data_IF_216168497668
#
_entry.id   IF_216168497668
#
_cell.length_a   1.000
_cell.length_b   1.000
_cell.length_c   1.000
_cell.angle_alpha   90.00
_cell.angle_beta   90.00
_cell.angle_gamma   90.00
#
_symmetry.space_group_name_H-M   'P 1'
#
loop_
_entity.id
_entity.type
_entity.pdbx_description
1 polymer ?
#
# COMPACT_ATOMS: atom_id res chain seq x y z
N UNK A 1 27.34 48.33 2.11
CA UNK A 1 26.86 48.02 3.31
C UNK A 1 25.77 46.45 2.74
N UNK A 2 26.22 45.69 2.60
CA UNK A 2 25.88 44.01 2.08
C UNK A 2 24.49 44.01 3.81
N UNK A 3 23.51 43.96 2.87
CA UNK A 3 22.27 43.33 3.98
C UNK A 3 22.38 41.88 3.69
N UNK A 4 22.99 41.47 4.77
CA UNK A 4 22.79 39.97 4.81
C UNK A 4 21.28 39.10 4.78
N UNK A 5 21.36 38.51 3.40
CA UNK A 5 19.73 37.83 3.83
C UNK A 5 19.93 36.28 4.39
N UNK A 6 19.77 36.58 6.02
CA UNK A 6 19.09 35.74 6.77
C UNK A 6 17.95 34.80 5.95
N UNK A 7 18.57 33.86 5.67
CA UNK A 7 17.75 32.77 5.25
C UNK A 7 16.70 32.51 6.40
N UNK A 8 15.43 32.98 6.40
CA UNK A 8 14.95 32.21 7.97
C UNK A 8 14.39 30.79 7.22
N UNK A 9 14.52 29.69 7.57
CA UNK A 9 14.52 28.44 7.86
C UNK A 9 12.50 28.75 7.51
N UNK A 10 11.65 28.33 6.69
CA UNK A 10 10.84 28.53 6.89
C UNK A 10 10.42 27.42 8.29
N UNK A 11 9.17 28.17 8.98
CA UNK A 11 9.28 27.71 10.18
C UNK A 11 7.96 27.05 9.68
N UNK A 12 8.08 25.37 9.54
CA UNK A 12 7.23 24.28 8.99
C UNK A 12 6.60 24.16 10.64
N UNK A 13 4.79 23.70 10.06
CA UNK A 13 4.20 23.28 11.60
C UNK A 13 4.55 21.97 11.45
N UNK A 14 3.93 21.05 12.52
CA UNK A 14 4.05 19.46 12.74
C UNK A 14 3.76 18.55 11.55
N UNK A 15 2.43 19.61 10.88
CA UNK A 15 1.58 18.22 10.33
C UNK A 15 2.34 18.67 8.72
N UNK A 16 2.89 19.55 8.46
CA UNK A 16 4.02 19.50 7.40
C UNK A 16 5.60 19.37 7.27
N UNK A 17 5.84 18.76 8.82
CA UNK A 17 7.31 18.37 8.71
C UNK A 17 7.14 16.84 8.52
N UNK A 18 6.12 16.27 9.17
CA UNK A 18 5.61 14.89 8.94
C UNK A 18 5.86 14.50 7.40
N UNK A 19 4.67 15.46 6.61
CA UNK A 19 4.47 14.86 5.30
C UNK A 19 6.05 15.16 4.48
N UNK A 20 6.67 16.06 4.58
CA UNK A 20 7.79 16.18 4.52
C UNK A 20 9.07 14.88 5.03
N UNK A 21 8.54 14.28 6.20
CA UNK A 21 9.32 12.97 6.49
C UNK A 21 8.89 12.40 5.49
N UNK A 22 7.56 11.89 5.25
CA UNK A 22 7.08 10.47 4.46
C UNK A 22 7.41 11.11 3.17
N UNK A 23 7.71 11.79 2.09
CA UNK A 23 8.05 11.62 1.23
C UNK A 23 9.14 11.40 0.87
N UNK A 24 10.35 12.11 1.73
CA UNK A 24 11.13 11.71 2.01
C UNK A 24 11.50 9.96 2.08
N UNK A 25 10.96 9.29 3.00
CA UNK A 25 10.92 8.18 3.06
C UNK A 25 10.60 7.43 2.70
N UNK A 26 9.65 7.69 1.55
CA UNK A 26 9.30 7.48 -0.22
C UNK A 26 10.03 7.24 -1.12
N UNK A 27 11.02 8.51 -1.34
CA UNK A 27 11.85 8.92 -2.21
C UNK A 27 13.08 7.64 -2.16
N UNK A 28 13.70 7.36 -0.62
CA UNK A 28 14.39 6.42 -0.29
C UNK A 28 13.48 5.13 -0.72
N UNK A 29 12.60 4.36 -0.29
CA UNK A 29 11.82 3.18 -0.52
C UNK A 29 11.87 3.12 -2.09
N UNK A 30 11.31 4.65 -2.88
CA UNK A 30 10.91 3.81 -4.06
C UNK A 30 12.48 3.98 -4.82
N UNK A 31 13.65 4.30 -4.61
CA UNK A 31 15.40 4.35 -4.74
C UNK A 31 15.48 2.79 -4.95
N UNK A 32 15.43 2.42 -3.40
CA UNK A 32 15.89 1.11 -3.33
C UNK A 32 14.64 -0.08 -4.06
N UNK A 33 14.00 0.21 -4.30
CA UNK A 33 12.37 -0.42 -4.88
C UNK A 33 13.37 -0.88 -6.80
N UNK A 34 13.40 0.42 -7.36
CA UNK A 34 14.47 0.65 -8.73
C UNK A 34 15.70 -0.32 -8.71
N UNK A 35 16.51 -0.31 -7.59
CA UNK A 35 17.82 -0.78 -7.42
C UNK A 35 17.39 -2.08 -7.63
N UNK A 36 16.78 -3.02 -7.00
CA UNK A 36 16.51 -4.06 -7.03
C UNK A 36 16.04 -4.61 -8.23
N UNK A 37 15.00 -3.70 -8.66
CA UNK A 37 14.29 -4.15 -10.27
C UNK A 37 15.28 -4.51 -11.20
N UNK A 38 16.41 -3.56 -11.31
CA UNK A 38 17.60 -3.59 -11.90
C UNK A 38 18.61 -4.85 -11.78
N UNK A 39 18.56 -5.35 -10.44
CA UNK A 39 19.40 -6.23 -10.27
C UNK A 39 19.10 -7.41 -10.42
N UNK A 40 17.46 -7.81 -10.36
CA UNK A 40 17.18 -9.03 -10.94
C UNK A 40 17.20 -8.51 -12.14
N UNK A 41 16.95 -7.96 -13.13
CA UNK A 41 17.31 -7.72 -14.51
C UNK A 41 18.31 -8.04 -15.13
N UNK A 42 19.20 -7.38 -14.70
CA UNK A 42 20.92 -8.19 -14.56
C UNK A 42 20.75 -10.03 -14.35
N UNK A 43 20.51 -9.88 -13.02
CA UNK A 43 20.64 -11.46 -13.20
C UNK A 43 19.74 -12.44 -14.06
N UNK A 44 18.96 -12.27 -14.50
CA UNK A 44 17.95 -12.67 -15.46
C UNK A 44 18.74 -12.83 -16.83
N UNK A 45 19.34 -11.65 -17.27
CA UNK A 45 19.97 -11.60 -18.80
C UNK A 45 21.49 -12.25 -18.26
N UNK A 46 21.95 -11.93 -17.43
CA UNK A 46 23.49 -13.50 -16.64
C UNK A 46 22.92 -14.53 -16.77
N UNK A 47 21.65 -15.10 -16.42
CA UNK A 47 21.38 -16.44 -16.17
C UNK A 47 21.15 -17.36 -17.71
N UNK A 48 20.25 -16.20 -18.73
CA UNK A 48 20.27 -16.38 -19.92
C UNK A 48 21.16 -16.84 -20.64
N UNK A 49 22.58 -15.62 -20.86
CA UNK A 49 23.79 -15.59 -21.25
C UNK A 49 24.31 -16.54 -20.99
N UNK A 50 24.57 -17.32 -19.33
CA UNK A 50 25.21 -18.34 -19.09
C UNK A 50 24.46 -19.69 -19.38
N UNK A 51 23.17 -19.75 -19.66
CA UNK A 51 22.46 -20.90 -19.96
C UNK A 51 22.70 -21.13 -21.45
N UNK A 52 23.04 -20.11 -22.42
CA UNK A 52 23.28 -20.57 -23.72
C UNK A 52 24.74 -20.87 -24.14
N UNK A 53 25.67 -20.69 -22.86
CA UNK A 53 27.13 -20.79 -23.05
C UNK A 53 27.07 -22.23 -22.31
N UNK A 54 26.13 -22.46 -21.21
CA UNK A 54 25.94 -23.92 -20.84
C UNK A 54 25.54 -25.13 -21.61
N UNK A 55 24.97 -24.54 -22.71
CA UNK A 55 24.05 -25.77 -23.70
C UNK A 55 25.57 -25.91 -24.77
N UNK A 56 26.18 -25.13 -24.99
CA UNK A 56 27.77 -25.08 -25.69
C UNK A 56 28.44 -25.86 -25.25
N UNK A 57 28.61 -25.68 -23.66
CA UNK A 57 29.43 -26.38 -22.82
C UNK A 57 29.42 -27.78 -22.04
N UNK A 58 27.75 -28.12 -22.01
CA UNK A 58 27.82 -29.07 -21.17
C UNK A 58 28.21 -28.90 -19.83
N UNK A 59 28.12 -27.90 -19.41
CA UNK A 59 28.15 -27.72 -17.94
C UNK A 59 26.81 -26.77 -16.46
N UNK A 60 26.91 -27.29 -15.54
CA UNK A 60 25.16 -26.58 -15.13
C UNK A 60 25.31 -25.30 -14.47
N UNK A 61 24.34 -24.32 -14.72
CA UNK A 61 24.88 -23.25 -13.91
C UNK A 61 24.59 -23.06 -12.41
N UNK A 62 25.68 -22.77 -12.17
CA UNK A 62 26.03 -22.65 -10.29
C UNK A 62 24.85 -21.15 -10.10
N UNK A 63 23.26 -20.99 -9.89
CA UNK A 63 22.48 -19.53 -10.24
C UNK A 63 21.49 -19.31 -8.75
N UNK A 64 21.31 -20.83 -8.18
CA UNK A 64 20.01 -20.70 -7.13
C UNK A 64 20.37 -19.67 -5.98
N UNK A 65 21.55 -19.48 -5.45
CA UNK A 65 21.87 -18.92 -4.68
C UNK A 65 21.47 -17.37 -4.93
N UNK A 66 21.65 -16.69 -6.19
CA UNK A 66 21.70 -15.54 -5.99
C UNK A 66 20.13 -15.22 -6.42
N UNK A 67 19.13 -16.68 -6.84
CA UNK A 67 17.66 -16.27 -7.22
C UNK A 67 17.21 -15.92 -5.60
N UNK A 68 17.88 -16.95 -4.61
CA UNK A 68 17.11 -16.75 -2.98
C UNK A 68 17.02 -15.24 -2.35
N UNK A 69 18.52 -14.85 -2.35
CA UNK A 69 19.03 -13.49 -2.11
C UNK A 69 18.26 -12.54 -2.55
N UNK A 70 18.07 -12.41 -4.08
CA UNK A 70 17.20 -11.68 -4.92
C UNK A 70 15.76 -11.47 -4.12
N UNK A 71 15.03 -12.85 -3.97
CA UNK A 71 13.67 -13.10 -3.42
C UNK A 71 13.34 -12.64 -2.18
N UNK A 72 14.48 -12.62 -1.48
CA UNK A 72 14.47 -12.46 -0.29
C UNK A 72 14.86 -11.01 0.16
N UNK A 73 15.30 -10.05 -0.31
CA UNK A 73 15.25 -9.01 -0.43
C UNK A 73 14.26 -7.94 -1.22
N UNK A 74 13.81 -8.92 -1.91
CA UNK A 74 12.20 -8.15 -2.41
C UNK A 74 10.73 -8.79 -1.50
N UNK A 75 10.56 -9.47 -0.52
CA UNK A 75 9.98 -9.52 -0.03
C UNK A 75 10.17 -8.87 1.08
N UNK A 76 11.54 -8.45 1.73
CA UNK A 76 11.78 -7.30 2.85
C UNK A 76 11.19 -6.10 2.22
N UNK A 77 11.37 -5.81 0.83
CA UNK A 77 11.22 -4.24 0.37
C UNK A 77 9.83 -4.09 0.07
N UNK A 78 8.97 -5.51 0.01
CA UNK A 78 7.52 -5.19 -0.11
C UNK A 78 6.45 -5.28 1.10
N UNK A 79 7.34 -6.04 2.32
CA UNK A 79 6.90 -5.66 3.40
C UNK A 79 7.20 -4.58 3.99
N UNK A 80 8.05 -3.60 3.75
CA UNK A 80 8.20 -2.31 3.96
C UNK A 80 7.42 -0.97 3.41
N UNK A 81 7.21 -1.06 1.91
CA UNK A 81 6.38 -0.67 1.46
C UNK A 81 4.66 -1.14 1.76
N UNK A 82 4.01 -1.83 2.94
CA UNK A 82 3.22 -2.26 2.89
C UNK A 82 2.63 -1.64 4.43
N UNK A 83 3.85 -1.54 5.40
CA UNK A 83 3.89 -1.06 6.38
C UNK A 83 3.78 0.38 6.09
N UNK A 84 4.72 1.12 5.44
CA UNK A 84 4.47 2.62 5.01
C UNK A 84 3.34 2.55 5.09
N UNK A 85 2.52 2.48 3.70
CA UNK A 85 0.96 2.88 3.49
C UNK A 85 -0.29 2.54 4.63
N UNK A 86 0.38 1.59 4.92
CA UNK A 86 -0.73 1.18 6.28
C UNK A 86 -0.47 2.35 7.28
N UNK A 87 0.91 2.77 7.64
CA UNK A 87 1.05 3.68 8.76
C UNK A 87 0.09 5.09 8.22
N UNK A 88 0.09 5.41 6.68
CA UNK A 88 -0.68 6.68 5.94
C UNK A 88 -1.94 6.52 6.35
N UNK A 89 -2.51 5.32 5.94
CA UNK A 89 -3.87 4.90 5.77
C UNK A 89 -4.32 4.93 7.59
N UNK A 90 -3.78 4.61 8.28
CA UNK A 90 -4.08 4.15 9.86
C UNK A 90 -4.41 5.68 10.54
N UNK A 91 -3.31 6.56 10.28
CA UNK A 91 -3.40 7.82 11.05
C UNK A 91 -4.48 8.64 10.46
N UNK A 92 -5.46 8.53 9.18
CA UNK A 92 -6.80 9.51 8.74
C UNK A 92 -7.78 9.21 9.62
N UNK A 93 -7.91 7.90 10.31
CA UNK A 93 -8.75 8.12 11.76
C UNK A 93 -8.71 8.85 12.82
N UNK A 94 -7.46 8.72 13.19
CA UNK A 94 -6.98 9.44 14.18
C UNK A 94 -7.27 10.63 14.25
N UNK A 95 -7.77 11.80 13.27
CA UNK A 95 -8.29 13.33 13.19
C UNK A 95 -9.78 13.76 13.42
N UNK A 96 -10.64 12.63 13.77
CA UNK A 96 -11.96 12.86 14.35
C UNK A 96 -12.04 12.95 15.66
N UNK A 97 -11.28 14.18 16.43
CA UNK A 97 -11.34 14.71 18.04
C UNK A 97 -10.97 16.05 17.88
N UNK A 98 -12.40 16.53 18.22
CA UNK A 98 -12.69 17.60 18.47
C UNK A 98 -13.13 19.06 18.22
N UNK A 99 -14.51 18.93 17.03
CA UNK A 99 -14.69 20.35 17.24
C UNK A 99 -16.71 19.94 17.83
N UNK A 100 -16.67 19.61 19.13
CA UNK A 100 -18.28 19.99 19.68
C UNK A 100 -18.68 21.18 20.04
N UNK A 101 -19.45 21.31 18.52
CA UNK A 101 -20.57 22.24 18.99
C UNK A 101 -22.18 21.49 18.59
N UNK A 102 -22.48 21.14 20.31
CA UNK A 102 -23.77 20.56 20.41
C UNK A 102 -24.77 21.88 19.89
N UNK A 103 -26.05 20.85 19.40
CA UNK A 103 -27.32 20.97 19.35
C UNK A 103 -28.22 20.16 18.56
N UNK A 104 -28.66 19.06 19.73
CA UNK A 104 -29.40 18.37 19.49
C UNK A 104 -30.40 17.55 19.07
N UNK A 105 -30.80 16.59 19.08
CA UNK A 105 -31.37 15.17 18.64
C UNK A 105 -33.08 14.97 18.87
N UNK A 106 -33.76 15.56 17.86
CA UNK A 106 -34.52 15.39 16.94
C UNK A 106 -34.57 14.78 15.34
N UNK A 107 -34.81 14.25 14.53
CA UNK A 107 -36.25 13.09 14.70
C UNK A 107 -36.21 11.93 14.22
N UNK A 108 -36.98 10.76 14.70
CA UNK A 108 -36.93 9.18 13.89
C UNK A 108 -37.36 9.63 12.79
N UNK A 109 -36.84 9.45 11.44
CA UNK A 109 -36.84 9.17 10.36
C UNK A 109 -38.63 7.47 10.82
N UNK A 110 -39.04 8.06 9.78
CA UNK A 110 -40.99 6.90 10.20
C UNK A 110 -40.31 5.72 9.93
N UNK A 111 -40.68 4.60 10.43
CA UNK A 111 -40.89 3.38 10.45
C UNK A 111 -41.83 3.27 9.60
N UNK A 112 -41.89 2.16 8.29
CA UNK A 112 -43.17 1.70 7.62
C UNK A 112 -43.64 0.52 8.32
N UNK A 113 -44.57 1.03 8.82
CA UNK A 113 -46.11 0.83 9.88
C UNK A 113 -46.10 -0.98 8.80
N UNK A 114 -45.88 -2.18 10.02
CA UNK A 114 -46.62 -3.20 9.39
C UNK A 114 -48.04 -3.31 9.45
N UNK A 115 -48.90 -3.71 7.74
CA UNK A 115 -50.67 -3.75 8.05
C UNK A 115 -50.23 -5.41 7.01
N UNK A 116 -50.62 -6.16 8.15
CA UNK A 116 -51.31 -7.99 8.01
C UNK A 116 -52.17 -8.25 7.95
N UNK A 117 -53.14 -8.86 7.72
CA UNK A 117 -53.03 -10.47 6.42
C UNK A 117 -53.69 -10.95 5.12
N UNK A 118 -53.84 -11.59 4.35
CA UNK A 118 -54.78 -12.55 4.78
C UNK A 118 -53.97 -14.05 3.12
N UNK A 119 -54.41 -14.92 3.94
CA UNK A 119 -54.69 -15.83 3.24
C UNK A 119 -54.26 -16.33 2.34
N UNK A 120 -53.00 -17.23 2.22
CA UNK A 120 -52.80 -18.52 1.37
C UNK A 120 -54.12 -19.63 1.56
N UNK A 121 -54.73 -19.96 0.22
CA UNK A 121 -54.97 -21.67 0.50
C UNK A 121 -53.76 -22.12 -0.89
N UNK A 122 -52.81 -23.04 -0.60
CA UNK A 122 -51.98 -24.15 -1.33
C UNK A 122 -53.34 -25.07 -1.69
N UNK A 123 -53.48 -26.53 -2.14
CA UNK A 123 -52.50 -27.25 -2.58
C UNK A 123 -52.79 -27.82 -4.15
N UNK A 124 -51.71 -27.94 -4.76
CA UNK A 124 -50.75 -29.22 -5.23
C UNK A 124 -51.11 -30.25 -5.79
N UNK A 125 -50.89 -31.38 -6.91
CA UNK A 125 -49.84 -31.31 -7.54
C UNK A 125 -50.57 -32.04 -8.90
N UNK A 126 -49.12 -31.99 -10.05
CA UNK A 126 -49.00 -33.30 -10.67
C UNK A 126 -48.46 -33.14 -11.62
N UNK A 127 -47.07 -33.52 -12.25
CA UNK A 127 -46.66 -34.15 -13.74
C UNK A 127 -47.84 -35.38 -13.78
N UNK A 128 -47.69 -35.17 -15.32
CA UNK A 128 -45.76 -35.72 -15.95
C UNK A 128 -45.68 -35.39 -17.06
#
# INVERSE_FOLDING_TARGET
MEKGKNKVDPILNEEERRWLKALHDFDIITEQFRSLMQKMNEWLQQHQESNEQAEETQAAPDGEDNASVLLARAAELSDTIWRFQRELDDDCEASTSGSGLAAEPEEPLAEPKPGVPSADPKPEPSSP
#
